data_IF_852869162974
#
_entry.id   IF_852869162974
#
_cell.length_a   1.000
_cell.length_b   1.000
_cell.length_c   1.000
_cell.angle_alpha   90.00
_cell.angle_beta   90.00
_cell.angle_gamma   90.00
#
_symmetry.space_group_name_H-M   'P 1'
#
loop_
_entity.id
_entity.type
_entity.pdbx_description
1 polymer ?
#
# COMPACT_ATOMS: atom_id res chain seq x y z
N UNK A 1 -13.54 8.54 33.51
CA UNK A 1 -14.30 9.19 32.72
C UNK A 1 -13.02 9.88 32.30
N UNK A 2 -12.19 10.36 33.01
CA UNK A 2 -10.99 11.41 32.42
C UNK A 2 -10.28 11.08 31.34
N UNK A 3 -9.85 9.85 31.89
CA UNK A 3 -9.01 9.06 30.74
C UNK A 3 -9.64 8.81 28.92
N UNK A 4 -11.17 8.59 28.69
CA UNK A 4 -11.70 8.81 27.98
C UNK A 4 -12.16 9.76 27.25
N UNK A 5 -12.13 11.08 28.05
CA UNK A 5 -12.10 12.29 27.67
C UNK A 5 -10.80 12.89 26.73
N UNK A 6 -9.48 12.52 27.67
CA UNK A 6 -8.37 12.63 27.02
C UNK A 6 -8.27 11.83 25.60
N UNK A 7 -8.40 10.98 25.62
CA UNK A 7 -8.51 10.18 24.46
C UNK A 7 -9.01 10.97 23.06
N UNK A 8 -10.46 11.25 23.81
CA UNK A 8 -10.79 11.45 22.19
C UNK A 8 -10.87 13.06 21.72
N UNK A 9 -9.84 13.79 22.98
CA UNK A 9 -9.43 15.38 22.68
C UNK A 9 -8.15 14.77 21.86
N UNK A 10 -7.21 14.04 22.18
CA UNK A 10 -5.95 13.86 21.31
C UNK A 10 -6.31 13.55 19.91
N UNK A 11 -7.45 12.83 19.89
CA UNK A 11 -8.34 11.81 18.39
C UNK A 11 -8.85 13.04 17.33
N UNK A 12 -9.42 13.86 18.22
CA UNK A 12 -9.73 15.09 17.38
C UNK A 12 -8.69 16.13 17.15
N UNK A 13 -7.79 16.12 17.87
CA UNK A 13 -6.46 16.92 17.31
C UNK A 13 -5.70 16.43 16.15
N UNK A 14 -5.46 15.29 16.28
CA UNK A 14 -5.02 14.03 15.27
C UNK A 14 -5.62 14.39 14.18
N UNK A 15 -7.37 14.52 13.90
CA UNK A 15 -8.05 14.55 12.92
C UNK A 15 -8.25 15.62 12.46
N UNK A 16 -8.09 16.86 12.85
CA UNK A 16 -8.01 18.34 12.44
C UNK A 16 -6.50 18.54 11.69
N UNK A 17 -5.75 17.73 12.51
CA UNK A 17 -4.22 18.18 12.07
C UNK A 17 -3.92 16.99 10.30
N UNK A 18 -4.69 15.85 10.15
CA UNK A 18 -5.24 15.58 9.10
C UNK A 18 -5.56 15.85 8.16
N UNK A 19 -6.60 16.88 8.31
CA UNK A 19 -7.75 17.59 7.68
C UNK A 19 -6.80 18.84 7.24
N UNK A 20 -6.01 19.67 7.84
CA UNK A 20 -5.69 20.62 7.65
C UNK A 20 -4.04 20.34 6.14
N UNK A 21 -3.57 19.03 6.63
CA UNK A 21 -2.61 18.84 5.43
C UNK A 21 -2.78 18.43 3.81
N UNK A 22 -4.28 17.41 4.01
CA UNK A 22 -4.92 16.99 2.71
C UNK A 22 -5.58 18.20 2.23
N UNK A 23 -6.32 18.96 2.69
CA UNK A 23 -6.20 20.32 2.29
C UNK A 23 -5.20 21.29 1.70
N UNK A 24 -4.27 21.31 2.22
CA UNK A 24 -3.13 22.52 2.16
C UNK A 24 -2.11 21.83 0.78
N UNK A 25 -1.83 20.32 1.09
CA UNK A 25 -0.86 19.79 0.35
C UNK A 25 -1.52 18.24 -0.22
N UNK A 26 -2.82 17.95 0.20
CA UNK A 26 -3.24 16.75 -0.88
C UNK A 26 -3.39 16.72 -2.39
N UNK A 27 -3.94 17.98 -2.82
CA UNK A 27 -3.38 17.99 -4.64
C UNK A 27 -1.76 17.93 -4.86
N UNK A 28 -1.25 18.34 -4.42
CA UNK A 28 0.37 18.30 -4.90
C UNK A 28 0.46 16.85 -4.58
N UNK A 29 0.49 16.31 -3.38
CA UNK A 29 0.75 14.83 -3.69
C UNK A 29 -0.03 14.05 -4.63
N UNK A 30 -1.19 13.83 -4.69
CA UNK A 30 -2.20 12.98 -5.50
C UNK A 30 -1.39 13.32 -7.05
N UNK A 31 -1.47 14.57 -7.30
CA UNK A 31 -0.84 14.46 -8.89
C UNK A 31 0.94 14.32 -8.87
N UNK A 32 1.69 14.30 -8.30
CA UNK A 32 2.74 13.51 -8.18
C UNK A 32 2.65 12.02 -7.89
N UNK A 33 2.24 11.33 -7.02
CA UNK A 33 1.87 10.03 -6.40
C UNK A 33 1.31 9.61 -8.01
N UNK A 34 0.20 10.31 -8.72
CA UNK A 34 -0.08 10.11 -10.06
C UNK A 34 0.68 9.91 -11.30
N UNK A 35 1.55 11.07 -11.40
CA UNK A 35 2.27 11.05 -12.17
C UNK A 35 3.81 10.25 -12.30
N UNK A 36 3.36 9.34 -10.69
CA UNK A 36 4.26 8.23 -11.31
C UNK A 36 3.79 6.53 -11.12
N UNK A 37 2.52 6.29 -10.78
CA UNK A 37 1.99 5.17 -11.11
C UNK A 37 0.98 5.33 -12.27
N UNK A 38 0.65 6.54 -12.61
CA UNK A 38 -0.55 6.57 -13.37
C UNK A 38 -1.88 5.56 -13.22
N UNK A 39 -2.26 5.56 -12.02
CA UNK A 39 -3.39 4.98 -11.49
C UNK A 39 -3.83 5.89 -10.40
N UNK A 40 -4.98 6.35 -10.24
CA UNK A 40 -5.57 6.87 -9.26
C UNK A 40 -5.69 6.57 -8.15
N UNK A 41 -6.40 5.23 -7.93
CA UNK A 41 -6.55 4.83 -7.10
C UNK A 41 -5.09 4.39 -6.35
N UNK A 42 -4.16 3.72 -6.88
CA UNK A 42 -2.46 3.75 -6.66
C UNK A 42 -2.68 5.38 -5.65
N UNK A 43 -2.27 6.26 -6.73
CA UNK A 43 -2.25 7.38 -5.96
C UNK A 43 -2.71 7.98 -5.10
N UNK A 44 -3.83 7.71 -4.99
CA UNK A 44 -5.25 7.67 -3.88
C UNK A 44 -4.20 7.25 -1.93
N UNK A 45 -4.02 6.16 -2.28
CA UNK A 45 -3.32 4.90 -1.48
C UNK A 45 -2.20 5.78 -0.98
N UNK A 46 -1.32 6.13 -1.78
CA UNK A 46 -0.07 6.79 -1.23
C UNK A 46 -0.05 7.98 -0.77
N UNK A 47 -1.17 9.19 -1.23
CA UNK A 47 -1.68 10.32 -0.64
C UNK A 47 -1.90 9.64 1.05
N UNK A 48 -3.13 8.73 1.02
CA UNK A 48 -3.56 8.70 2.46
C UNK A 48 -2.13 7.91 3.67
N UNK A 49 -1.27 7.24 2.86
CA UNK A 49 -0.38 6.67 3.50
C UNK A 49 0.53 7.53 4.11
N UNK A 50 1.29 8.42 2.89
CA UNK A 50 1.96 9.87 3.09
C UNK A 50 1.60 10.62 4.71
N UNK A 51 0.07 10.98 4.09
CA UNK A 51 -0.38 11.63 5.58
C UNK A 51 -0.38 10.68 6.65
N UNK A 52 -0.62 9.61 6.40
CA UNK A 52 -0.29 8.46 8.26
C UNK A 52 1.07 8.76 8.47
N UNK A 53 1.84 8.76 7.71
CA UNK A 53 3.17 8.40 8.18
C UNK A 53 3.80 10.10 8.53
N UNK A 54 3.35 10.82 8.08
CA UNK A 54 3.35 12.38 8.67
C UNK A 54 2.75 12.58 10.11
N UNK A 55 1.65 11.59 10.05
CA UNK A 55 1.29 12.06 11.75
C UNK A 55 1.64 10.92 12.66
N UNK A 56 2.32 10.20 12.50
CA UNK A 56 2.68 9.36 12.92
C UNK A 56 4.12 9.47 13.32
N UNK A 57 4.93 9.88 12.20
CA UNK A 57 6.60 10.46 12.37
C UNK A 57 6.52 12.33 13.33
N UNK A 58 5.32 12.98 13.01
CA UNK A 58 5.36 14.03 13.40
C UNK A 58 6.51 14.99 13.50
N UNK A 59 7.12 15.27 11.97
CA UNK A 59 8.66 15.67 11.95
C UNK A 59 8.78 16.99 12.41
N UNK A 60 9.47 17.19 13.40
CA UNK A 60 9.96 18.83 13.08
C UNK A 60 10.65 19.41 12.05
N UNK A 61 9.71 20.52 11.33
CA UNK A 61 9.94 21.46 9.96
C UNK A 61 10.22 22.72 10.84
N UNK A 62 10.87 22.99 9.92
CA UNK A 62 11.09 25.14 9.84
C UNK A 62 10.06 25.81 9.49
N UNK A 63 9.32 25.13 8.30
CA UNK A 63 8.57 26.04 7.57
C UNK A 63 7.93 25.46 6.52
N UNK A 64 6.89 25.88 5.96
CA UNK A 64 6.37 25.16 5.52
C UNK A 64 6.60 24.70 3.74
N UNK A 65 7.68 25.03 3.61
CA UNK A 65 8.23 24.87 2.50
C UNK A 65 9.22 23.87 2.42
N UNK A 66 9.77 23.17 3.58
CA UNK A 66 10.27 22.59 4.29
C UNK A 66 9.06 21.18 4.51
N UNK A 67 7.92 21.45 5.06
CA UNK A 67 6.89 20.80 5.41
C UNK A 67 6.26 19.88 3.78
N UNK A 68 6.72 20.92 2.85
CA UNK A 68 6.27 20.15 1.43
C UNK A 68 7.13 19.38 0.98
N UNK A 69 8.00 20.01 1.05
CA UNK A 69 9.40 19.07 0.58
C UNK A 69 9.36 17.73 1.06
N UNK A 70 9.25 17.65 2.66
CA UNK A 70 9.30 16.29 3.31
C UNK A 70 7.72 15.21 3.01
N UNK A 71 6.48 15.77 2.56
CA UNK A 71 5.61 15.34 2.57
C UNK A 71 5.67 14.77 0.66
N UNK A 72 6.46 15.51 -0.20
CA UNK A 72 6.80 15.21 -1.82
C UNK A 72 7.85 14.09 -1.57
N UNK A 73 8.68 14.49 -1.08
CA UNK A 73 9.72 13.21 -0.92
C UNK A 73 9.36 11.76 -0.20
N UNK A 74 8.35 12.16 0.68
CA UNK A 74 7.54 10.91 1.24
C UNK A 74 6.87 10.36 0.09
N UNK A 75 5.98 10.62 -0.68
CA UNK A 75 5.13 10.50 -1.42
C UNK A 75 6.01 9.67 -2.40
N UNK A 76 6.95 10.82 -3.18
CA UNK A 76 7.55 9.87 -4.38
C UNK A 76 8.64 8.38 -4.12
N UNK A 77 9.02 8.42 -2.50
CA UNK A 77 9.30 7.19 -2.03
C UNK A 77 8.41 6.34 -2.12
N UNK A 78 7.22 6.13 -1.55
CA UNK A 78 6.18 5.45 -1.31
C UNK A 78 5.73 4.79 -3.19
N UNK A 79 5.51 5.76 -3.93
CA UNK A 79 5.37 5.12 -5.25
C UNK A 79 6.52 4.92 -6.00
N UNK A 80 7.84 5.33 -5.81
CA UNK A 80 8.59 4.03 -6.57
C UNK A 80 8.86 2.49 -5.52
N UNK A 81 8.19 2.35 -4.19
CA UNK A 81 8.48 0.90 -3.82
C UNK A 81 7.27 0.48 -4.00
N UNK A 82 6.02 1.20 -4.61
CA UNK A 82 4.72 0.56 -5.17
C UNK A 82 5.08 0.10 -6.96
N UNK A 83 5.68 1.23 -7.41
CA UNK A 83 6.11 0.29 -9.01
C UNK A 83 7.13 -0.57 -8.78
N UNK A 84 7.90 -0.95 -8.17
CA UNK A 84 8.83 -2.01 -7.37
C UNK A 84 8.30 -3.08 -7.26
N UNK A 85 7.19 -3.05 -5.95
CA UNK A 85 6.35 -4.35 -5.62
C UNK A 85 5.29 -4.62 -7.03
N UNK A 86 4.78 -3.68 -7.82
CA UNK A 86 3.84 -4.03 -9.25
C UNK A 86 5.22 -4.98 -9.76
N UNK A 87 6.16 -4.49 -10.10
CA UNK A 87 6.69 -4.95 -10.72
C UNK A 87 7.68 -6.80 -10.83
N UNK A 88 7.29 -7.17 -9.55
CA UNK A 88 8.15 -8.25 -8.78
C UNK A 88 6.46 -8.93 -8.65
N UNK A 89 5.36 -8.85 -8.98
CA UNK A 89 3.60 -9.15 -9.44
C UNK A 89 3.83 -9.46 -10.84
N UNK A 90 4.32 -8.88 -11.88
CA UNK A 90 4.12 -8.88 -12.95
C UNK A 90 3.89 -10.05 -13.34
N UNK A 91 2.48 -10.79 -13.53
CA UNK A 91 2.10 -11.94 -14.35
C UNK A 91 2.31 -12.10 -15.33
N UNK A 92 2.82 -12.79 -16.81
CA UNK A 92 2.97 -12.61 -18.00
C UNK A 92 0.80 -12.93 -18.19
N UNK A 93 0.19 -12.57 -19.31
CA UNK A 93 -0.84 -13.63 -19.26
C UNK A 93 -0.71 -14.95 -19.65
N UNK A 94 -1.65 -15.70 -18.99
CA UNK A 94 -1.62 -17.16 -19.47
C UNK A 94 -1.49 -17.18 -20.72
N UNK A 95 -0.74 -18.00 -21.17
CA UNK A 95 -0.80 -17.82 -23.00
C UNK A 95 -1.90 -19.27 -22.81
N UNK A 96 -2.56 -19.16 -23.53
CA UNK A 96 -4.08 -20.17 -23.83
C UNK A 96 -3.29 -21.23 -24.83
N UNK A 97 -2.00 -21.31 -25.12
CA UNK A 97 -1.05 -22.52 -25.92
C UNK A 97 -0.42 -22.88 -24.73
N UNK A 98 -0.37 -22.61 -23.38
CA UNK A 98 0.28 -23.60 -22.70
C UNK A 98 -0.61 -25.00 -22.18
N UNK A 99 -0.85 -25.61 -23.31
CA UNK A 99 -0.90 -26.93 -23.19
C UNK A 99 -0.79 -27.67 -21.68
N UNK A 100 -1.84 -27.79 -20.69
CA UNK A 100 -1.43 -28.18 -19.74
C UNK A 100 -0.99 -29.80 -20.03
N UNK A 101 -0.05 -30.34 -19.50
CA UNK A 101 0.20 -31.88 -20.21
C UNK A 101 -0.43 -32.80 -18.97
N UNK A 102 -1.51 -33.04 -19.87
CA UNK A 102 -2.36 -34.07 -19.48
C UNK A 102 -2.06 -35.26 -18.85
N UNK A 103 -1.60 -35.16 -17.37
CA UNK A 103 -0.82 -35.96 -16.47
C UNK A 103 -2.16 -37.16 -16.89
N UNK A 104 -1.23 -38.09 -17.43
CA UNK A 104 -2.08 -39.85 -17.47
C UNK A 104 -2.97 -40.19 -16.13
N UNK A 105 -3.72 -40.31 -16.15
CA UNK A 105 -4.40 -41.23 -14.80
C UNK A 105 -3.52 -41.24 -13.96
N UNK A 106 -3.26 -40.60 -12.65
CA UNK A 106 -2.83 -40.89 -11.69
C UNK A 106 -3.47 -41.99 -10.72
N UNK A 107 -4.53 -42.65 -11.25
CA UNK A 107 -5.29 -43.64 -10.32
C UNK A 107 -4.05 -44.87 -9.60
N UNK A 108 -3.38 -44.84 -10.89
CA UNK A 108 -2.11 -45.72 -9.93
C UNK A 108 -1.21 -44.92 -8.46
N UNK A 109 -0.83 -43.61 -9.05
CA UNK A 109 -0.29 -42.97 -7.49
C UNK A 109 -1.77 -43.27 -6.40
N UNK A 110 -2.80 -42.90 -6.77
CA UNK A 110 -3.71 -43.21 -5.57
C UNK A 110 -3.75 -44.18 -5.17
N UNK A 111 -4.08 -45.73 -5.80
CA UNK A 111 -4.13 -46.66 -5.48
C UNK A 111 -3.00 -47.11 -4.81
N UNK A 112 -1.23 -46.81 -4.89
CA UNK A 112 -0.55 -46.79 -4.01
C UNK A 112 -0.48 -46.06 -2.83
N UNK A 113 -0.73 -45.09 -3.24
CA UNK A 113 -1.08 -44.27 -1.53
C UNK A 113 -2.49 -45.10 -0.84
N UNK A 114 -3.68 -45.62 -1.09
CA UNK A 114 -4.48 -46.53 -0.83
C UNK A 114 -3.89 -47.29 0.00
N UNK A 115 -2.41 -48.18 -0.41
CA UNK A 115 -2.07 -49.68 -0.32
C UNK A 115 -1.57 -49.31 1.06
N UNK A 116 -0.76 -48.15 1.44
CA UNK A 116 0.16 -47.63 2.83
C UNK A 116 -0.58 -47.88 3.50
N UNK A 117 -0.04 -49.04 5.09
CA UNK A 117 -0.80 -49.40 5.94
C UNK A 117 -0.69 -48.27 6.86
N UNK A 118 -1.51 -48.17 7.77
CA UNK A 118 -1.91 -46.95 8.42
C UNK A 118 -0.64 -47.32 9.79
N UNK A 119 -0.63 -45.92 9.79
CA UNK A 119 0.40 -45.42 11.20
C UNK A 119 0.12 -45.94 12.29
#
# INVERSE_FOLDING_TARGET
MAVKQEKQDERAAVNQKAEELLKDYGNSILRMAYAYLHNMSDAEDILQETLIQYLQTAPVLENPAHEKAWLLKVAANLSKNRIDYNRIRQTDELEETLVAEKREDLRFVWEAVRALPEK
#
